data_IF_969174017863
#
_entry.id   IF_969174017863
#
_cell.length_a   1.000
_cell.length_b   1.000
_cell.length_c   1.000
_cell.angle_alpha   90.00
_cell.angle_beta   90.00
_cell.angle_gamma   90.00
#
_symmetry.space_group_name_H-M   'P 1'
#
loop_
_entity.id
_entity.type
_entity.pdbx_description
1 polymer ?
#
# COMPACT_ATOMS: atom_id res chain seq x y z
N UNK A 1 -5.35 -18.36 19.39
CA UNK A 1 -4.12 -17.35 19.42
C UNK A 1 -4.04 -16.68 18.74
N UNK A 2 -3.92 -15.09 18.64
CA UNK A 2 -4.60 -13.85 18.19
C UNK A 2 -3.77 -13.72 16.89
N UNK A 3 -3.35 -13.77 15.18
CA UNK A 3 -2.58 -13.08 14.38
C UNK A 3 -1.67 -12.28 14.44
N UNK A 4 -0.54 -12.37 14.69
CA UNK A 4 0.72 -11.56 14.85
C UNK A 4 0.29 -10.16 14.09
N UNK A 5 0.00 -10.54 12.41
CA UNK A 5 -0.08 -9.19 11.92
C UNK A 5 -1.47 -8.49 12.11
N UNK A 6 -2.24 -9.25 12.42
CA UNK A 6 -3.58 -8.40 13.55
C UNK A 6 -3.16 -7.72 14.51
N UNK A 7 -2.50 -8.50 15.25
CA UNK A 7 -2.11 -7.78 16.84
C UNK A 7 -1.18 -6.32 15.98
N UNK A 8 -0.54 -6.28 15.08
CA UNK A 8 0.23 -5.17 14.86
C UNK A 8 -0.09 -3.96 14.26
N UNK A 9 -1.38 -5.04 13.46
CA UNK A 9 -2.33 -3.47 12.60
C UNK A 9 -2.76 -2.82 13.63
N UNK A 10 -2.92 -2.92 15.27
CA UNK A 10 -3.39 -1.87 15.98
C UNK A 10 -2.54 -0.76 16.33
N UNK A 11 -1.41 -1.14 16.12
CA UNK A 11 -0.37 -0.06 16.33
C UNK A 11 -0.11 1.01 15.33
N UNK A 12 -0.44 0.02 14.16
CA UNK A 12 0.58 0.60 12.71
C UNK A 12 -0.41 -0.67 11.51
N UNK A 13 -1.52 0.54 10.73
CA UNK A 13 -1.96 -0.64 10.03
C UNK A 13 -0.74 -1.19 8.70
N UNK A 14 -0.12 -0.15 8.64
CA UNK A 14 0.84 -0.44 7.26
C UNK A 14 2.10 -1.82 8.35
N UNK A 15 2.50 -1.32 9.45
CA UNK A 15 3.17 -2.55 10.55
C UNK A 15 2.71 -4.24 10.16
N UNK A 16 1.92 -4.31 9.76
CA UNK A 16 1.16 -5.37 9.51
C UNK A 16 1.98 -6.67 8.64
N UNK A 17 2.50 -5.39 7.45
CA UNK A 17 3.43 -6.11 6.69
C UNK A 17 4.89 -6.45 6.71
N UNK A 18 5.36 -5.51 7.42
CA UNK A 18 6.43 -5.99 8.19
C UNK A 18 6.56 -7.04 8.95
N UNK A 19 5.88 -8.18 9.42
CA UNK A 19 6.21 -9.34 9.98
C UNK A 19 6.58 -10.75 9.27
N UNK A 20 6.47 -10.32 7.81
CA UNK A 20 6.88 -11.26 7.02
C UNK A 20 7.59 -10.31 5.87
N UNK A 21 8.77 -11.91 5.62
CA UNK A 21 10.09 -11.09 4.33
C UNK A 21 9.44 -11.07 2.82
N UNK A 22 9.96 -10.52 1.56
CA UNK A 22 9.11 -10.98 0.51
C UNK A 22 8.51 -10.02 0.09
N UNK A 23 7.69 -10.51 -0.87
CA UNK A 23 6.32 -9.91 -1.22
C UNK A 23 4.88 -9.98 -0.26
N UNK A 24 4.76 -8.94 0.48
CA UNK A 24 3.53 -9.04 1.69
C UNK A 24 2.21 -8.71 0.99
N UNK A 25 1.18 -9.38 1.18
CA UNK A 25 -0.36 -8.19 1.00
C UNK A 25 -0.58 -7.92 2.18
N UNK A 26 -1.47 -6.88 2.83
CA UNK A 26 -2.65 -6.75 3.50
C UNK A 26 -3.73 -7.14 3.26
N UNK A 27 -4.43 -7.62 3.26
CA UNK A 27 -5.77 -7.86 2.89
C UNK A 27 -7.02 -6.75 3.78
N UNK A 28 -7.43 -6.04 3.13
CA UNK A 28 -8.55 -5.56 3.62
C UNK A 28 -9.27 -5.92 4.71
N UNK A 29 -9.79 -7.53 4.27
CA UNK A 29 -10.81 -7.91 5.20
C UNK A 29 -12.55 -7.40 4.15
N UNK A 30 -13.19 -8.33 4.91
CA UNK A 30 -14.59 -7.68 4.68
C UNK A 30 -15.20 -7.87 6.00
N UNK A 31 -14.69 -9.12 7.24
CA UNK A 31 -15.60 -8.81 8.25
C UNK A 31 -15.62 -7.50 9.60
N UNK A 32 -16.71 -7.38 9.87
CA UNK A 32 -16.89 -6.20 10.38
C UNK A 32 -15.87 -6.11 11.97
N UNK A 33 -15.40 -7.35 12.26
CA UNK A 33 -14.74 -7.14 13.80
C UNK A 33 -13.10 -6.83 13.30
N UNK A 34 -13.24 -7.09 11.71
CA UNK A 34 -11.21 -7.05 11.08
C UNK A 34 -10.89 -7.48 11.67
N UNK A 35 -11.12 -9.47 12.08
CA UNK A 35 -10.68 -10.78 12.36
C UNK A 35 -9.59 -10.96 10.83
N UNK A 36 -10.17 -11.10 9.62
CA UNK A 36 -9.81 -10.96 8.64
C UNK A 36 -8.92 -10.49 7.61
N UNK A 37 -8.71 -8.89 8.25
CA UNK A 37 -8.01 -7.94 8.01
C UNK A 37 -5.98 -8.06 7.83
N UNK A 38 -5.85 -8.85 7.66
CA UNK A 38 -4.33 -9.72 8.03
C UNK A 38 -3.34 -9.65 6.84
N UNK A 39 -2.03 -9.93 6.89
CA UNK A 39 -1.03 -9.54 5.90
C UNK A 39 -1.03 -11.44 5.83
N UNK A 40 -0.95 -11.31 4.30
CA UNK A 40 -0.17 -12.75 4.01
C UNK A 40 1.26 -12.48 3.13
N UNK A 41 2.17 -13.14 3.44
CA UNK A 41 3.43 -13.12 2.33
C UNK A 41 2.38 -13.91 1.01
N UNK A 42 2.76 -13.29 0.04
CA UNK A 42 2.27 -13.73 -1.55
C UNK A 42 3.61 -14.70 -1.67
N UNK A 43 4.74 -13.88 -1.50
CA UNK A 43 6.15 -14.76 -2.61
C UNK A 43 7.29 -14.37 -1.18
N UNK A 44 8.43 -15.63 -1.08
CA UNK A 44 9.57 -15.27 -0.08
C UNK A 44 10.08 -14.03 -0.47
N UNK A 45 11.26 -13.66 0.04
CA UNK A 45 11.97 -12.78 -0.26
C UNK A 45 13.44 -13.52 -1.27
N UNK A 46 13.46 -14.59 -1.24
CA UNK A 46 14.54 -15.45 -2.34
C UNK A 46 14.08 -15.45 -3.62
N UNK A 47 12.20 -14.68 -3.80
CA UNK A 47 11.74 -15.32 -5.28
C UNK A 47 12.15 -14.59 -6.21
N UNK A 48 12.36 -12.92 -5.58
CA UNK A 48 13.36 -12.34 -6.95
C UNK A 48 14.69 -11.78 -6.42
N UNK A 49 15.69 -12.40 -6.49
CA UNK A 49 17.09 -12.03 -5.94
C UNK A 49 17.67 -11.18 -7.02
N UNK A 50 17.40 -10.90 -8.18
CA UNK A 50 17.95 -9.35 -9.04
C UNK A 50 16.72 -8.01 -8.67
N UNK A 51 15.81 -8.04 -7.83
CA UNK A 51 15.25 -6.70 -7.56
C UNK A 51 16.03 -6.15 -6.50
N UNK A 52 16.38 -4.64 -6.77
CA UNK A 52 16.83 -3.82 -5.89
C UNK A 52 16.20 -2.63 -5.70
N UNK A 53 16.24 -1.99 -4.14
CA UNK A 53 15.57 -0.89 -3.90
C UNK A 53 16.73 0.14 -3.38
N UNK A 54 16.33 1.33 -4.29
CA UNK A 54 17.63 2.92 -4.18
C UNK A 54 16.14 4.19 -3.03
N UNK A 55 16.94 4.06 -2.06
CA UNK A 55 15.98 5.43 -1.36
C UNK A 55 16.97 6.41 -1.56
N UNK A 56 16.52 7.53 -2.54
CA UNK A 56 16.98 9.01 -2.37
C UNK A 56 16.29 10.18 -1.37
N UNK A 57 17.26 10.30 -0.55
CA UNK A 57 16.71 11.10 0.36
C UNK A 57 16.54 12.77 -0.32
N UNK A 58 15.94 13.83 -0.90
CA UNK A 58 16.04 14.88 -1.37
C UNK A 58 15.67 15.86 -0.14
N UNK A 59 14.91 15.73 0.87
CA UNK A 59 14.31 16.76 1.80
C UNK A 59 14.01 16.58 3.19
N UNK A 60 14.88 16.47 4.08
CA UNK A 60 14.39 16.36 5.38
C UNK A 60 13.13 16.91 6.25
N UNK A 61 12.85 17.78 5.81
CA UNK A 61 11.57 18.77 6.19
C UNK A 61 10.51 17.86 6.55
N UNK A 62 9.59 17.52 7.91
CA UNK A 62 8.58 17.36 8.04
C UNK A 62 7.10 17.74 7.14
N UNK A 63 6.65 16.96 6.77
CA UNK A 63 5.32 17.02 6.00
C UNK A 63 4.63 17.84 7.22
N UNK A 64 3.64 18.94 6.39
CA UNK A 64 3.10 19.79 7.16
C UNK A 64 1.60 18.98 7.82
N UNK A 65 0.92 17.85 7.26
CA UNK A 65 0.05 16.88 7.75
C UNK A 65 1.10 15.53 8.21
N UNK A 66 0.54 15.03 8.98
CA UNK A 66 0.59 13.33 9.42
C UNK A 66 0.15 12.43 8.39
N UNK A 67 0.29 11.25 7.85
CA UNK A 67 -0.39 10.06 7.28
C UNK A 67 -1.89 10.07 7.91
N UNK A 68 -1.83 10.21 9.62
CA UNK A 68 -3.48 9.44 9.72
C UNK A 68 -4.58 10.56 9.36
N UNK A 69 -4.21 12.10 9.65
CA UNK A 69 -4.59 12.53 9.15
C UNK A 69 -5.26 12.70 7.70
N UNK A 70 -4.00 13.02 7.18
CA UNK A 70 -4.30 13.28 5.65
C UNK A 70 -4.64 12.30 4.72
N UNK A 71 -4.91 10.85 5.26
CA UNK A 71 -5.91 9.94 4.52
C UNK A 71 -7.01 9.96 5.50
N UNK A 72 -7.58 10.32 6.39
CA UNK A 72 -8.44 10.66 7.16
C UNK A 72 -9.69 11.76 5.95
N UNK A 73 -8.59 12.88 6.23
CA UNK A 73 -9.09 14.05 4.95
C UNK A 73 -8.97 13.33 3.40
N UNK A 74 -8.48 12.57 2.97
CA UNK A 74 -8.85 12.30 1.87
C UNK A 74 -9.69 11.10 1.48
N UNK A 75 -10.21 10.42 2.69
CA UNK A 75 -11.14 9.87 2.63
C UNK A 75 -12.96 10.41 2.55
N UNK A 76 -12.54 11.31 3.23
CA UNK A 76 -13.89 12.15 3.57
C UNK A 76 -14.08 12.97 2.60
N UNK A 77 -13.10 13.62 1.67
CA UNK A 77 -13.03 15.18 0.68
C UNK A 77 -12.85 14.67 -0.84
N UNK A 78 -11.71 13.52 -0.88
CA UNK A 78 -11.43 13.40 -2.21
C UNK A 78 -12.59 12.31 -3.03
N UNK A 79 -12.86 12.73 -3.97
CA UNK A 79 -14.01 12.20 -4.90
C UNK A 79 -13.51 10.73 -5.21
N UNK A 80 -12.23 10.88 -5.91
CA UNK A 80 -11.13 10.12 -6.57
C UNK A 80 -10.80 8.73 -5.38
N UNK A 81 -10.74 9.15 -4.39
CA UNK A 81 -9.98 7.82 -3.59
C UNK A 81 -11.22 6.52 -3.39
N UNK A 82 -12.60 6.77 -3.73
CA UNK A 82 -13.60 6.15 -3.76
C UNK A 82 -13.28 4.61 -5.12
N UNK A 83 -13.05 5.76 -6.68
CA UNK A 83 -12.99 4.72 -7.47
C UNK A 83 -11.81 4.24 -7.60
N UNK A 84 -10.85 5.11 -7.22
CA UNK A 84 -9.44 4.41 -6.74
C UNK A 84 -9.69 2.61 -5.70
N UNK A 85 -10.06 3.10 -5.05
CA UNK A 85 -10.49 2.07 -3.81
C UNK A 85 -11.17 1.05 -4.50
N UNK A 86 -12.17 1.15 -4.87
CA UNK A 86 -13.49 0.06 -5.15
C UNK A 86 -12.58 -0.84 -6.87
N UNK A 87 -12.06 0.09 -7.48
CA UNK A 87 -12.05 -0.31 -9.55
C UNK A 87 -10.53 -0.51 -9.69
N UNK A 88 -9.62 0.32 -8.84
CA UNK A 88 -8.26 0.55 -9.77
C UNK A 88 -7.20 -0.51 -9.08
N UNK A 89 -7.40 0.07 -7.42
CA UNK A 89 -6.91 -1.13 -6.25
C UNK A 89 -6.53 -2.54 -6.62
N UNK A 90 -7.37 -3.08 -6.78
CA UNK A 90 -7.93 -4.91 -6.46
C UNK A 90 -7.39 -4.85 -8.10
N UNK A 91 -7.19 -4.44 -8.69
CA UNK A 91 -7.02 -4.67 -10.50
C UNK A 91 -5.58 -4.64 -9.94
N UNK A 92 -4.98 -3.81 -9.59
CA UNK A 92 -3.53 -3.70 -9.20
C UNK A 92 -2.81 -4.23 -8.71
N UNK A 93 -3.33 -5.11 -7.72
CA UNK A 93 -3.24 -6.17 -6.68
C UNK A 93 -2.58 -7.10 -7.38
N UNK A 94 -3.86 -7.76 -7.92
CA UNK A 94 -3.80 -8.86 -8.94
C UNK A 94 -2.74 -8.76 -9.77
N UNK A 95 -2.31 -7.60 -10.63
CA UNK A 95 -1.27 -7.62 -11.70
C UNK A 95 0.41 -7.54 -10.93
N UNK A 96 0.00 -6.68 -9.77
CA UNK A 96 1.67 -6.57 -9.26
C UNK A 96 1.91 -7.93 -8.65
N UNK A 97 1.19 -8.64 -7.92
CA UNK A 97 1.40 -10.46 -7.65
C UNK A 97 1.92 -11.05 -9.04
N UNK A 98 1.33 -10.80 -9.85
CA UNK A 98 1.70 -11.91 -11.09
C UNK A 98 3.12 -11.19 -11.85
N UNK A 99 3.35 -9.92 -11.85
CA UNK A 99 4.76 -9.21 -12.42
C UNK A 99 5.85 -9.73 -11.61
N UNK A 100 5.01 -10.09 -10.13
CA UNK A 100 6.73 -10.21 -8.84
C UNK A 100 6.63 -11.50 -9.73
N UNK A 101 5.84 -12.69 -9.72
CA UNK A 101 5.78 -13.88 -10.18
C UNK A 101 6.52 -14.09 -11.28
N UNK A 102 6.32 -13.23 -11.94
CA UNK A 102 6.97 -13.90 -13.92
C UNK A 102 8.63 -12.78 -13.70
N UNK A 103 8.77 -11.90 -12.66
CA UNK A 103 9.96 -11.56 -12.80
C UNK A 103 9.64 -10.63 -14.04
N UNK A 104 8.49 -9.74 -14.11
CA UNK A 104 8.71 -9.15 -15.39
C UNK A 104 8.66 -7.68 -15.22
N UNK A 105 9.57 -7.13 -14.73
CA UNK A 105 10.29 -5.90 -14.17
C UNK A 105 9.46 -4.31 -14.51
N UNK A 106 9.47 -4.66 -16.12
CA UNK A 106 8.65 -3.15 -16.87
C UNK A 106 7.64 -3.11 -16.55
N UNK A 107 6.50 -4.22 -16.38
CA UNK A 107 5.47 -4.24 -15.60
C UNK A 107 5.00 -4.17 -13.96
N UNK A 108 6.39 -4.54 -13.74
CA UNK A 108 6.20 -4.48 -11.87
C UNK A 108 6.38 -2.68 -11.93
N UNK A 109 7.50 -2.26 -12.50
CA UNK A 109 7.83 -0.73 -12.43
C UNK A 109 6.57 -0.03 -12.53
N UNK A 110 6.14 -0.12 -13.84
CA UNK A 110 4.89 0.77 -14.69
C UNK A 110 3.57 0.67 -13.48
N UNK A 111 3.27 -0.56 -13.11
CA UNK A 111 2.54 -0.63 -11.50
C UNK A 111 2.98 0.37 -10.45
N UNK A 112 3.99 -0.02 -9.88
CA UNK A 112 4.49 0.66 -9.05
C UNK A 112 4.71 2.29 -9.32
N UNK A 113 5.44 2.40 -10.47
CA UNK A 113 5.05 4.20 -10.41
C UNK A 113 3.61 4.53 -10.63
N UNK A 114 2.69 4.28 -11.37
CA UNK A 114 1.52 4.59 -11.54
C UNK A 114 0.86 4.30 -10.36
N UNK A 115 0.81 3.75 -9.34
CA UNK A 115 -0.10 3.80 -8.47
C UNK A 115 0.66 4.70 -7.00
N UNK A 116 2.36 5.24 -6.85
CA UNK A 116 2.34 6.16 -6.59
C UNK A 116 2.32 7.36 -6.93
N UNK A 117 1.67 7.62 -8.14
CA UNK A 117 1.16 8.92 -8.80
C UNK A 117 0.18 9.41 -8.41
N UNK A 118 -1.31 8.27 -8.37
CA UNK A 118 -2.04 7.78 -8.40
C UNK A 118 -2.40 8.25 -6.70
N UNK A 119 -2.27 7.76 -5.82
CA UNK A 119 -1.78 8.66 -4.24
C UNK A 119 -1.59 9.77 -4.32
N UNK A 120 -0.62 10.15 -4.95
CA UNK A 120 -0.29 11.70 -4.87
C UNK A 120 -1.01 12.42 -5.78
N UNK A 121 -2.40 12.01 -6.47
CA UNK A 121 -3.21 12.94 -7.25
C UNK A 121 -4.31 12.57 -6.37
N UNK A 122 -4.80 11.78 -5.48
CA UNK A 122 -5.81 11.41 -4.82
C UNK A 122 -5.39 13.16 -3.10
N UNK A 123 -4.55 12.74 -2.59
CA UNK A 123 -3.81 14.11 -2.04
C UNK A 123 -4.11 15.24 -2.41
N UNK A 124 -3.91 15.27 -3.84
CA UNK A 124 -3.87 16.91 -4.57
C UNK A 124 -5.66 17.19 -4.46
N UNK A 125 -6.58 15.84 -4.37
CA UNK A 125 -8.26 16.03 -4.54
C UNK A 125 -8.75 15.96 -3.61
N UNK A 126 -7.79 16.18 -2.55
CA UNK A 126 -8.50 16.35 -0.87
C UNK A 126 -8.78 17.39 -0.47
N UNK A 127 -9.82 18.39 0.28
CA UNK A 127 -10.09 19.25 0.70
C UNK A 127 -9.91 19.80 1.94
N UNK A 128 -9.12 20.13 2.25
CA UNK A 128 -7.84 21.02 1.96
C UNK A 128 -6.90 20.35 1.25
N UNK A 129 -6.11 20.72 -0.36
CA UNK A 129 -5.16 19.87 -1.07
C UNK A 129 -3.86 19.74 -0.21
N UNK A 130 -3.59 18.23 -0.31
CA UNK A 130 -2.41 17.71 0.90
C UNK A 130 -1.25 17.86 -0.12
N UNK A 131 0.32 18.17 0.11
CA UNK A 131 0.83 18.37 -0.81
C UNK A 131 2.18 17.06 -0.62
#
# INVERSE_FOLDING_TARGET
MADISALARRGSGSACRSVFGGLVEWEAGCDQSGADSIAKQRLPEVAWPGLRAVVVVLDDLEKDVGSSEGMQRTVQTSELTQYRAKFVVPERIKRIIHAFESRDFPEFGRIVMADSNQLHAICMDSFPPLK
#
